data_IF_784953587919
#
_entry.id   IF_784953587919
#
_cell.length_a   1.000
_cell.length_b   1.000
_cell.length_c   1.000
_cell.angle_alpha   90.00
_cell.angle_beta   90.00
_cell.angle_gamma   90.00
#
_symmetry.space_group_name_H-M   'P 1'
#
loop_
_entity.id
_entity.type
_entity.pdbx_description
1 polymer ?
#
# COMPACT_ATOMS: atom_id res chain seq x y z
N UNK A 1 -20.36 52.11 17.57
CA UNK A 1 -18.15 52.37 17.41
C UNK A 1 -18.15 50.47 17.15
N UNK A 2 -18.47 49.63 16.25
CA UNK A 2 -16.91 49.94 15.40
C UNK A 2 -15.98 49.01 15.77
N UNK A 3 -15.90 47.76 15.28
CA UNK A 3 -15.20 47.31 14.09
C UNK A 3 -14.99 45.73 14.27
N UNK A 4 -16.24 45.37 13.29
CA UNK A 4 -16.21 43.78 12.73
C UNK A 4 -14.69 43.50 11.95
N UNK A 5 -13.76 42.85 12.59
CA UNK A 5 -12.77 41.90 12.24
C UNK A 5 -12.45 40.89 11.27
N UNK A 6 -12.70 41.38 10.38
CA UNK A 6 -13.13 40.10 8.81
C UNK A 6 -11.47 39.55 8.72
N UNK A 7 -11.31 38.73 9.20
CA UNK A 7 -9.80 38.10 9.16
C UNK A 7 -10.42 37.40 7.97
N UNK A 8 -9.84 37.36 6.88
CA UNK A 8 -9.72 36.47 5.09
C UNK A 8 -9.03 35.67 5.41
N UNK A 9 -9.22 34.96 6.31
CA UNK A 9 -7.58 33.55 5.64
C UNK A 9 -7.85 33.04 4.73
N UNK A 10 -6.55 33.59 3.78
CA UNK A 10 -6.73 32.95 2.72
C UNK A 10 -6.29 31.15 2.98
N UNK A 11 -6.81 30.50 2.94
CA UNK A 11 -6.22 28.94 2.71
C UNK A 11 -5.97 29.24 1.53
N UNK A 12 -4.68 29.21 0.94
CA UNK A 12 -4.19 28.66 -0.04
C UNK A 12 -4.11 26.91 0.17
N UNK A 13 -5.16 26.63 -0.55
CA UNK A 13 -4.50 25.06 -0.66
C UNK A 13 -3.78 25.13 -1.93
N UNK A 14 -2.62 24.35 -1.64
CA UNK A 14 -1.24 24.25 -2.49
C UNK A 14 -2.11 22.58 -3.00
N UNK A 15 -2.72 22.72 -3.90
CA UNK A 15 -3.41 21.58 -4.90
C UNK A 15 -1.56 21.19 -5.82
N UNK A 16 -1.09 20.06 -4.80
CA UNK A 16 0.07 19.49 -5.50
C UNK A 16 -0.72 18.65 -6.43
N UNK A 17 -0.16 18.60 -7.59
CA UNK A 17 -0.69 18.23 -8.72
C UNK A 17 0.23 16.58 -8.74
N UNK A 18 0.15 15.81 -8.27
CA UNK A 18 0.80 14.38 -8.05
C UNK A 18 0.34 14.30 -9.36
N UNK A 19 2.07 13.47 -10.39
CA UNK A 19 1.82 13.25 -11.20
C UNK A 19 2.16 11.52 -11.79
N UNK A 20 1.43 11.51 -12.43
CA UNK A 20 1.51 9.55 -12.56
C UNK A 20 2.81 8.71 -12.01
N UNK A 21 3.99 9.66 -12.48
CA UNK A 21 5.39 8.91 -11.73
C UNK A 21 5.28 8.87 -10.75
N UNK A 22 4.83 10.10 -9.58
CA UNK A 22 4.95 9.92 -8.49
C UNK A 22 3.73 8.95 -7.69
N UNK A 23 2.53 8.91 -8.57
CA UNK A 23 1.66 7.73 -7.58
C UNK A 23 2.24 6.32 -8.07
N UNK A 24 2.92 5.95 -8.85
CA UNK A 24 3.32 5.05 -9.49
C UNK A 24 4.62 4.81 -8.03
N UNK A 25 5.37 5.73 -7.96
CA UNK A 25 6.28 5.51 -6.77
C UNK A 25 6.22 5.13 -5.46
N UNK A 26 4.63 5.96 -5.28
CA UNK A 26 4.42 5.58 -4.00
C UNK A 26 3.51 3.82 -3.61
N UNK A 27 3.06 3.61 -5.05
CA UNK A 27 2.70 1.86 -5.07
C UNK A 27 4.03 1.28 -4.54
N UNK A 28 4.72 1.62 -4.93
CA UNK A 28 6.27 0.49 -4.59
C UNK A 28 6.78 0.91 -3.97
N UNK A 29 6.75 1.97 -2.73
CA UNK A 29 7.54 2.35 -1.44
C UNK A 29 6.15 1.69 -0.56
N UNK A 30 4.46 1.35 -0.61
CA UNK A 30 4.00 0.55 -0.38
C UNK A 30 4.18 -0.83 0.02
N UNK A 31 4.09 -1.14 -1.21
CA UNK A 31 5.18 -2.84 -1.46
C UNK A 31 6.43 -3.21 -0.69
N UNK A 32 7.33 -2.10 -0.78
CA UNK A 32 8.29 -1.98 -0.05
C UNK A 32 8.41 -2.40 1.45
N UNK A 33 8.03 -1.46 2.44
CA UNK A 33 7.23 -1.54 3.47
C UNK A 33 6.40 -2.64 3.98
N UNK A 34 5.41 -3.11 3.06
CA UNK A 34 4.42 -4.31 3.34
C UNK A 34 5.69 -5.66 3.47
N UNK A 35 6.49 -5.63 2.24
CA UNK A 35 7.32 -6.42 2.02
C UNK A 35 8.44 -6.79 3.31
N UNK A 36 8.48 -5.39 3.65
CA UNK A 36 9.86 -5.60 4.87
C UNK A 36 9.28 -5.95 6.50
N UNK A 37 7.45 -5.67 6.33
CA UNK A 37 6.90 -6.27 7.78
C UNK A 37 6.33 -7.76 7.48
N UNK A 38 6.69 -8.41 6.23
CA UNK A 38 6.51 -9.54 6.25
C UNK A 38 7.90 -10.50 6.28
N UNK A 39 8.62 -9.82 5.65
CA UNK A 39 10.40 -10.85 6.46
C UNK A 39 10.56 -10.71 7.83
N UNK A 40 9.84 -9.35 8.48
CA UNK A 40 10.00 -9.41 10.14
C UNK A 40 9.23 -10.58 10.65
N UNK A 41 7.97 -11.31 10.06
CA UNK A 41 7.09 -12.01 10.37
C UNK A 41 7.94 -13.23 10.72
N UNK A 42 8.34 -13.74 9.02
CA UNK A 42 9.34 -14.30 8.70
C UNK A 42 10.66 -14.75 10.02
N UNK A 43 11.20 -13.59 9.76
CA UNK A 43 12.50 -14.07 10.89
C UNK A 43 11.95 -14.25 12.37
N UNK A 44 11.10 -13.58 12.53
CA UNK A 44 10.50 -13.81 14.01
C UNK A 44 9.76 -15.37 14.02
N UNK A 45 9.23 -15.99 13.04
CA UNK A 45 8.60 -17.36 12.68
C UNK A 45 10.07 -18.61 12.71
N UNK A 46 11.13 -18.29 11.97
CA UNK A 46 12.21 -18.61 12.32
C UNK A 46 12.97 -18.94 13.82
N UNK A 47 12.94 -17.72 14.28
CA UNK A 47 13.46 -18.29 16.11
C UNK A 47 12.89 -18.64 16.64
N UNK A 48 11.71 -18.56 16.65
CA UNK A 48 10.45 -19.36 17.11
C UNK A 48 10.79 -20.62 17.12
N UNK A 49 11.12 -21.18 15.92
CA UNK A 49 10.88 -22.35 15.19
C UNK A 49 12.39 -23.34 15.70
N UNK A 50 13.78 -22.28 15.96
CA UNK A 50 14.54 -22.50 16.37
C UNK A 50 14.63 -22.81 18.02
N UNK A 51 13.71 -21.98 18.74
CA UNK A 51 13.64 -22.32 20.09
C UNK A 51 12.35 -24.08 19.96
N UNK A 52 11.97 -23.87 19.92
CA UNK A 52 10.99 -25.08 19.88
C UNK A 52 11.77 -26.50 20.10
N UNK A 53 13.33 -26.27 19.45
CA UNK A 53 14.26 -27.30 19.89
C UNK A 53 14.35 -28.04 21.12
N UNK A 54 14.43 -26.83 21.69
CA UNK A 54 14.87 -26.96 23.50
C UNK A 54 13.77 -26.81 24.13
N UNK A 55 12.80 -27.64 23.07
CA UNK A 55 11.50 -28.06 24.44
C UNK A 55 11.13 -29.31 24.34
N UNK A 56 10.60 -30.26 25.16
CA UNK A 56 9.81 -31.55 25.08
C UNK A 56 8.71 -31.63 24.26
N UNK A 57 7.96 -30.56 24.29
CA UNK A 57 7.03 -30.95 23.38
C UNK A 57 6.99 -30.43 21.75
N UNK A 58 8.04 -30.80 21.18
CA UNK A 58 8.95 -29.72 20.12
C UNK A 58 7.85 -29.80 18.73
N UNK A 59 6.97 -30.65 18.57
CA UNK A 59 5.69 -30.69 17.46
C UNK A 59 4.67 -29.76 17.83
N UNK A 60 3.85 -29.87 18.96
CA UNK A 60 2.89 -29.31 19.60
C UNK A 60 3.70 -27.46 19.22
N UNK A 61 5.19 -27.42 19.75
CA UNK A 61 5.49 -25.77 19.81
C UNK A 61 5.93 -25.56 17.96
N UNK A 62 6.04 -26.24 17.12
CA UNK A 62 5.63 -25.99 16.35
C UNK A 62 4.79 -25.54 15.11
N UNK A 63 3.80 -26.44 15.33
CA UNK A 63 2.50 -26.34 15.38
C UNK A 63 1.79 -24.61 15.63
N UNK A 64 1.96 -24.13 16.86
CA UNK A 64 1.65 -23.19 17.44
C UNK A 64 2.72 -22.05 17.03
N UNK A 65 3.82 -22.12 16.54
CA UNK A 65 4.84 -21.10 15.83
C UNK A 65 3.92 -20.65 14.41
N UNK A 66 3.47 -22.18 14.00
CA UNK A 66 2.67 -22.08 12.44
C UNK A 66 1.52 -21.15 12.73
N UNK A 67 0.66 -21.43 13.25
CA UNK A 67 -0.84 -20.91 14.24
C UNK A 67 -0.21 -19.01 14.24
N UNK A 68 0.65 -19.27 14.78
CA UNK A 68 1.11 -17.82 15.00
C UNK A 68 1.36 -16.79 13.62
N UNK A 69 2.82 -17.60 13.37
CA UNK A 69 2.78 -16.60 12.05
C UNK A 69 1.69 -16.68 10.74
N UNK A 70 1.09 -17.42 10.70
CA UNK A 70 -0.22 -17.84 9.88
C UNK A 70 -1.28 -16.27 10.25
N UNK A 71 -1.61 -16.22 11.27
CA UNK A 71 -2.30 -15.12 12.01
C UNK A 71 -1.90 -13.69 12.23
N UNK A 72 -0.39 -13.55 11.87
CA UNK A 72 0.55 -12.18 12.12
C UNK A 72 0.68 -11.50 10.20
N UNK A 73 0.60 -12.72 9.67
CA UNK A 73 0.40 -12.77 7.94
C UNK A 73 -0.60 -11.89 7.36
N UNK A 74 -2.07 -12.64 7.74
CA UNK A 74 -3.09 -12.60 7.45
C UNK A 74 -3.03 -11.33 7.31
N UNK A 75 -2.99 -10.05 8.18
CA UNK A 75 -3.45 -8.16 8.19
C UNK A 75 -2.37 -8.12 6.69
N UNK A 76 -1.33 -8.13 7.00
CA UNK A 76 -0.06 -8.10 5.95
C UNK A 76 -0.82 -8.58 4.54
N UNK A 77 -1.33 -9.67 4.10
CA UNK A 77 -1.75 -10.15 3.12
C UNK A 77 -3.03 -9.12 2.35
N UNK A 78 -4.32 -8.90 3.31
CA UNK A 78 -4.76 -7.83 3.11
C UNK A 78 -4.55 -6.89 2.81
N UNK A 79 -3.79 -5.95 3.60
CA UNK A 79 -2.86 -5.02 2.92
C UNK A 79 -2.11 -4.94 1.55
N UNK A 80 -1.16 -6.01 0.98
CA UNK A 80 -1.16 -6.32 -0.08
C UNK A 80 -2.42 -6.53 -1.38
N UNK A 81 -3.23 -7.02 -1.00
CA UNK A 81 -4.19 -7.45 -1.66
C UNK A 81 -4.84 -5.53 -2.50
N UNK A 82 -5.32 -5.16 -0.99
CA UNK A 82 -5.70 -3.54 -1.20
C UNK A 82 -4.91 -2.44 -1.87
N UNK A 83 -3.68 -3.11 -1.70
CA UNK A 83 -2.52 -1.98 -2.77
C UNK A 83 -2.42 -2.46 -4.30
N UNK A 84 -2.21 -3.88 -4.25
CA UNK A 84 -2.71 -4.76 -5.83
C UNK A 84 -3.90 -4.17 -6.23
N UNK A 85 -5.23 -4.12 -5.65
CA UNK A 85 -6.36 -3.48 -6.25
C UNK A 85 -6.31 -2.31 -6.70
N UNK A 86 -5.94 -1.20 -5.58
CA UNK A 86 -5.88 0.21 -6.03
C UNK A 86 -4.75 0.47 -7.40
N UNK A 87 -4.05 -0.20 -7.41
CA UNK A 87 -2.70 -0.13 -8.19
C UNK A 87 -3.73 -0.50 -9.68
N UNK A 88 -4.37 -1.45 -9.66
CA UNK A 88 -4.71 -2.24 -10.87
C UNK A 88 -6.10 -1.59 -11.48
N UNK A 89 -6.82 -0.96 -10.60
CA UNK A 89 -7.45 0.76 -10.58
C UNK A 89 -6.90 1.89 -11.52
N UNK A 90 -5.54 2.15 -10.83
CA UNK A 90 -5.22 3.70 -11.16
C UNK A 90 -4.75 2.87 -12.39
N UNK A 91 -4.05 1.99 -12.97
CA UNK A 91 -3.33 1.29 -14.37
C UNK A 91 -4.78 1.64 -15.77
N UNK A 92 -5.80 0.89 -15.29
CA UNK A 92 -6.68 0.95 -16.06
C UNK A 92 -7.34 2.32 -15.83
N UNK A 93 -7.34 3.56 -15.33
CA UNK A 93 -7.80 4.88 -15.54
C UNK A 93 -6.79 5.31 -16.24
N UNK A 94 -5.33 5.00 -15.94
CA UNK A 94 -4.40 5.77 -17.07
C UNK A 94 -4.49 5.18 -18.53
N UNK A 95 -4.73 3.74 -18.61
CA UNK A 95 -4.94 3.31 -19.88
C UNK A 95 -6.28 4.28 -20.83
N UNK A 96 -7.58 4.16 -20.04
CA UNK A 96 -8.55 4.88 -20.65
C UNK A 96 -8.45 6.22 -20.73
N UNK A 97 -7.41 7.00 -20.11
CA UNK A 97 -7.40 8.41 -20.56
C UNK A 97 -6.44 8.82 -21.74
N UNK A 98 -5.53 7.70 -21.93
CA UNK A 98 -4.88 7.63 -22.90
C UNK A 98 -5.40 7.29 -24.03
N UNK A 99 -6.55 5.92 -24.09
CA UNK A 99 -7.25 5.84 -24.87
C UNK A 99 -8.53 7.10 -25.63
N UNK A 100 -8.98 7.75 -24.88
CA UNK A 100 -9.66 9.01 -25.21
C UNK A 100 -8.78 9.85 -26.10
N UNK A 101 -7.64 10.34 -25.05
CA UNK A 101 -6.91 11.57 -25.14
C UNK A 101 -6.71 11.18 -27.46
N UNK A 102 -6.16 9.86 -27.44
CA UNK A 102 -5.91 9.49 -28.70
C UNK A 102 -7.54 9.09 -29.64
N UNK A 103 -8.60 9.30 -29.12
CA UNK A 103 -9.65 9.29 -30.00
C UNK A 103 -9.53 10.59 -30.20
N UNK A 104 -9.80 10.99 -29.22
CA UNK A 104 -9.36 13.31 -29.32
C UNK A 104 -8.61 13.42 -30.81
N UNK A 105 -7.37 13.20 -30.41
CA UNK A 105 -6.48 13.48 -31.66
C UNK A 105 -6.55 13.08 -32.94
N UNK A 106 -7.61 11.74 -33.10
CA UNK A 106 -8.04 11.22 -34.31
C UNK A 106 -8.81 11.88 -34.42
N UNK A 107 -10.56 12.47 -33.99
CA UNK A 107 -10.93 13.11 -34.72
C UNK A 107 -11.16 14.65 -34.86
N UNK A 108 -9.41 15.00 -34.68
CA UNK A 108 -9.26 16.41 -34.77
C UNK A 108 -8.47 16.74 -35.71
N UNK A 109 -8.18 15.33 -36.70
CA UNK A 109 -7.22 15.04 -37.90
C UNK A 109 -8.18 14.85 -39.08
N UNK A 110 -8.08 16.37 -39.62
CA UNK A 110 -8.80 16.57 -41.10
C UNK A 110 -8.44 14.84 -42.01
#
# INVERSE_FOLDING_TARGET
MKKRFLLLLCSSACAFAQTADDTAAAFAKEREVLGAQRQLVLDAFEERSQACWQKFAVNNCIIQARRTRRADLEPIRQAELAVNERERQWRTQQRNERLENKQAESAAKP
#
